data_IF_022463486051
#
_entry.id   IF_022463486051
#
_cell.length_a   1.000
_cell.length_b   1.000
_cell.length_c   1.000
_cell.angle_alpha   90.00
_cell.angle_beta   90.00
_cell.angle_gamma   90.00
#
_symmetry.space_group_name_H-M   'P 1'
#
loop_
_entity.id
_entity.type
_entity.pdbx_description
1 polymer ?
#
# COMPACT_ATOMS: atom_id res chain seq x y z
N UNK A 1 21.26 -12.61 -12.05
CA UNK A 1 21.29 -13.74 -11.09
C UNK A 1 21.45 -13.28 -9.66
N UNK A 2 20.84 -13.01 -8.73
CA UNK A 2 21.04 -12.29 -7.73
C UNK A 2 22.15 -12.73 -6.72
N UNK A 3 22.90 -11.97 -5.72
CA UNK A 3 23.61 -12.49 -4.93
C UNK A 3 23.22 -13.21 -3.61
N UNK A 4 23.17 -13.84 -3.11
CA UNK A 4 23.02 -14.73 -2.35
C UNK A 4 23.58 -14.37 -0.94
N UNK A 5 24.76 -13.49 -1.22
CA UNK A 5 25.09 -13.47 0.07
C UNK A 5 24.66 -11.87 0.24
N UNK A 6 23.42 -11.51 -0.02
CA UNK A 6 22.69 -9.84 0.40
C UNK A 6 21.43 -10.71 1.31
N UNK A 7 21.61 -9.54 2.18
CA UNK A 7 21.20 -9.54 3.56
C UNK A 7 19.38 -10.15 3.69
N UNK A 8 19.34 -10.93 4.17
CA UNK A 8 17.81 -11.72 3.80
C UNK A 8 16.69 -11.20 5.01
N UNK A 9 15.77 -9.90 4.37
CA UNK A 9 15.28 -9.40 5.70
C UNK A 9 13.34 -9.99 5.15
N UNK A 10 12.77 -9.72 6.14
CA UNK A 10 11.52 -9.95 6.06
C UNK A 10 11.20 -8.14 6.51
N UNK A 11 10.46 -7.66 5.25
CA UNK A 11 9.68 -6.67 5.97
C UNK A 11 8.55 -6.56 5.78
N UNK A 12 7.55 -6.21 6.64
CA UNK A 12 6.12 -5.55 6.28
C UNK A 12 5.93 -4.25 5.99
N UNK A 13 4.37 -4.35 5.17
CA UNK A 13 3.75 -2.39 5.21
C UNK A 13 4.56 -2.26 3.81
N UNK A 14 5.14 -0.92 4.15
CA UNK A 14 5.19 0.23 3.10
C UNK A 14 5.58 -0.35 1.68
N UNK A 15 7.08 -0.72 1.75
CA UNK A 15 7.59 -0.82 0.56
C UNK A 15 8.03 -2.81 0.76
N UNK A 16 8.06 -3.16 2.07
CA UNK A 16 8.59 -4.85 2.25
C UNK A 16 7.77 -5.31 1.82
N UNK A 17 6.09 -5.48 1.98
CA UNK A 17 5.09 -6.62 1.85
C UNK A 17 4.97 -7.48 1.85
N UNK A 18 5.51 -7.51 2.78
CA UNK A 18 5.97 -9.51 3.39
C UNK A 18 4.66 -9.75 3.31
N UNK A 19 3.61 -9.44 4.61
CA UNK A 19 2.39 -9.63 4.36
C UNK A 19 1.47 -9.35 3.51
N UNK A 20 1.36 -8.89 2.43
CA UNK A 20 0.57 -8.72 1.39
C UNK A 20 0.14 -9.91 0.46
N UNK A 21 0.87 -10.52 0.53
CA UNK A 21 0.58 -12.32 -0.46
C UNK A 21 -0.77 -12.59 0.53
N UNK A 22 -0.37 -12.59 1.67
CA UNK A 22 -1.45 -13.24 2.53
C UNK A 22 -2.85 -12.71 2.49
N UNK A 23 -3.35 -11.52 1.73
CA UNK A 23 -4.47 -11.60 0.90
C UNK A 23 -4.67 -12.07 -0.35
N UNK A 24 -3.28 -11.37 -0.82
CA UNK A 24 -3.82 -11.56 -3.08
C UNK A 24 -3.87 -12.61 -3.00
N UNK A 25 -3.03 -13.69 -2.39
CA UNK A 25 -2.83 -15.19 -2.91
C UNK A 25 -4.18 -15.99 -2.57
N UNK A 26 -4.73 -15.71 -1.46
CA UNK A 26 -5.86 -15.98 -0.50
C UNK A 26 -6.94 -15.94 -1.99
N UNK A 27 -7.27 -14.78 -2.98
CA UNK A 27 -7.77 -14.13 -3.94
C UNK A 27 -7.92 -15.09 -5.07
N UNK A 28 -6.53 -14.85 -5.52
CA UNK A 28 -5.68 -15.04 -6.66
C UNK A 28 -5.59 -16.79 -6.77
N UNK A 29 -5.19 -17.55 -5.81
CA UNK A 29 -5.32 -19.11 -5.83
C UNK A 29 -5.68 -20.11 -6.85
N UNK A 30 -6.98 -19.79 -7.24
CA UNK A 30 -7.88 -20.53 -8.59
C UNK A 30 -7.35 -20.15 -9.68
N UNK A 31 -7.15 -19.44 -9.71
CA UNK A 31 -6.19 -19.08 -10.96
C UNK A 31 -4.96 -19.66 -11.60
N UNK A 32 -3.79 -19.53 -10.24
CA UNK A 32 -2.79 -19.82 -10.19
C UNK A 32 -2.61 -21.56 -10.16
N UNK A 33 -3.79 -22.34 -9.70
CA UNK A 33 -3.40 -23.64 -10.25
C UNK A 33 -2.39 -24.22 -8.75
N UNK A 34 -2.06 -23.18 -7.80
CA UNK A 34 -0.87 -24.12 -7.14
C UNK A 34 -1.38 -24.75 -5.83
N UNK A 35 -1.37 -25.84 -5.15
CA UNK A 35 -1.85 -26.24 -4.34
C UNK A 35 -1.01 -25.75 -3.10
N UNK A 36 0.17 -25.48 -3.45
CA UNK A 36 1.21 -25.25 -2.06
C UNK A 36 0.88 -23.38 -2.00
N UNK A 37 0.14 -22.92 -2.22
CA UNK A 37 -0.31 -21.53 -1.52
C UNK A 37 -1.09 -21.61 -0.51
N UNK A 38 -1.66 -22.12 0.00
CA UNK A 38 -2.31 -22.51 1.23
C UNK A 38 -0.77 -22.30 2.73
N UNK A 39 -0.30 -23.57 2.12
CA UNK A 39 0.12 -23.63 3.00
C UNK A 39 1.60 -22.53 3.53
N UNK A 40 1.74 -22.07 2.10
CA UNK A 40 2.45 -20.79 2.08
C UNK A 40 1.89 -19.52 2.67
N UNK A 41 1.19 -19.01 2.70
CA UNK A 41 0.06 -17.80 3.21
C UNK A 41 0.01 -18.17 4.75
N UNK A 42 -0.47 -19.31 5.48
CA UNK A 42 -0.52 -19.64 6.43
C UNK A 42 0.38 -19.64 7.31
N UNK A 43 1.33 -20.10 6.84
CA UNK A 43 3.01 -20.03 7.69
C UNK A 43 3.43 -18.46 7.08
N UNK A 44 3.57 -17.96 6.35
CA UNK A 44 4.18 -16.98 6.26
C UNK A 44 3.39 -15.88 7.38
N UNK A 45 1.62 -15.27 7.46
CA UNK A 45 1.01 -14.78 8.28
C UNK A 45 1.05 -15.00 9.85
N UNK A 46 1.24 -16.60 9.90
CA UNK A 46 1.84 -16.88 11.26
C UNK A 46 2.89 -16.81 11.97
N UNK A 47 4.08 -16.65 11.13
CA UNK A 47 5.46 -15.96 11.47
C UNK A 47 5.11 -14.54 11.29
N UNK A 48 4.62 -13.70 10.70
CA UNK A 48 4.52 -12.35 10.34
C UNK A 48 3.91 -12.03 12.12
N UNK A 49 2.72 -12.84 12.68
CA UNK A 49 2.44 -12.27 13.84
C UNK A 49 3.31 -12.53 15.19
N UNK A 50 4.37 -12.89 15.00
CA UNK A 50 5.51 -13.26 15.84
C UNK A 50 5.85 -11.72 16.23
N UNK A 51 5.70 -10.83 15.39
CA UNK A 51 6.57 -9.22 15.66
C UNK A 51 5.96 -8.76 16.87
N UNK A 52 7.01 -8.35 18.10
CA UNK A 52 6.49 -7.63 19.16
C UNK A 52 5.64 -6.16 18.48
N UNK A 53 4.55 -6.25 19.69
CA UNK A 53 3.41 -4.45 19.48
C UNK A 53 3.91 -4.63 20.96
N UNK A 54 4.40 -2.91 20.81
CA UNK A 54 4.60 -2.39 21.70
C UNK A 54 2.60 -1.43 22.39
N UNK A 55 3.33 -0.84 23.64
CA UNK A 55 1.79 -0.26 24.30
C UNK A 55 1.22 0.94 23.27
N UNK A 56 1.86 1.14 22.49
CA UNK A 56 1.15 2.21 21.43
C UNK A 56 0.52 1.45 19.94
N UNK A 57 0.70 0.29 20.47
CA UNK A 57 0.38 -0.55 18.96
C UNK A 57 1.54 -0.12 17.33
N UNK A 58 2.40 0.15 18.18
CA UNK A 58 3.86 0.32 16.91
C UNK A 58 3.92 -1.11 16.91
N UNK A 59 4.97 -1.48 16.00
CA UNK A 59 5.47 -2.82 15.88
C UNK A 59 7.35 -2.52 15.20
N UNK A 60 7.92 -3.09 14.92
CA UNK A 60 9.20 -3.38 14.11
C UNK A 60 8.43 -4.25 12.96
N UNK A 61 8.88 -3.59 11.70
CA UNK A 61 8.22 -3.97 10.51
C UNK A 61 8.88 -4.85 10.10
N UNK A 62 10.24 -5.12 10.47
CA UNK A 62 11.59 -6.14 9.77
C UNK A 62 11.84 -6.76 10.52
N UNK A 63 12.77 -7.67 9.85
CA UNK A 63 13.12 -8.91 10.67
C UNK A 63 14.03 -9.36 10.15
N UNK A 64 15.76 -9.67 10.35
CA UNK A 64 17.12 -9.83 10.17
C UNK A 64 17.05 -11.21 10.35
N UNK A 65 16.64 -11.87 9.17
CA UNK A 65 16.82 -13.69 8.98
C UNK A 65 18.37 -14.36 9.96
N UNK A 66 19.06 -13.46 9.36
CA UNK A 66 20.18 -14.34 10.26
C UNK A 66 20.69 -13.82 11.59
N UNK A 67 20.32 -12.48 11.81
CA UNK A 67 20.86 -12.12 13.79
C UNK A 67 19.33 -12.88 14.45
N UNK A 68 18.27 -12.84 13.70
CA UNK A 68 16.78 -13.35 14.24
C UNK A 68 16.32 -11.97 15.10
N UNK A 69 16.70 -10.98 14.71
CA UNK A 69 16.06 -9.43 15.27
C UNK A 69 15.42 -8.66 14.87
N UNK A 70 14.56 -8.43 15.40
CA UNK A 70 13.37 -7.40 14.77
C UNK A 70 13.93 -5.33 14.50
N UNK A 71 13.63 -5.12 13.74
CA UNK A 71 14.17 -3.38 13.69
C UNK A 71 12.87 -2.51 13.02
N UNK A 72 13.42 -0.96 13.00
CA UNK A 72 12.26 -0.39 12.03
C UNK A 72 11.01 -0.35 12.42
N UNK A 73 9.89 0.60 11.65
CA UNK A 73 9.03 0.77 12.17
C UNK A 73 8.86 1.44 12.03
N UNK A 74 7.65 2.41 11.18
CA UNK A 74 7.47 3.84 10.94
C UNK A 74 6.02 3.87 10.79
N UNK A 75 4.98 4.50 10.56
CA UNK A 75 3.32 4.56 11.05
C UNK A 75 2.95 4.05 9.22
N UNK A 76 3.75 5.04 8.19
CA UNK A 76 3.16 4.29 6.71
C UNK A 76 3.50 2.82 7.07
N UNK A 77 4.29 2.65 7.57
CA UNK A 77 4.66 0.46 6.96
C UNK A 77 3.77 0.06 8.28
N UNK A 78 3.65 0.41 9.39
CA UNK A 78 2.54 0.20 10.74
C UNK A 78 1.25 -0.19 9.46
N UNK A 79 1.00 0.73 8.95
CA UNK A 79 -0.23 1.16 8.80
C UNK A 79 -0.64 0.38 7.79
N UNK A 80 -0.05 0.20 6.84
CA UNK A 80 -0.12 -1.02 5.41
C UNK A 80 -0.46 -2.17 6.49
N UNK A 81 0.81 -2.73 7.16
CA UNK A 81 0.58 -3.80 7.58
C UNK A 81 -0.83 -4.20 8.16
N UNK A 82 -1.23 -3.61 8.99
CA UNK A 82 -2.63 -3.48 9.31
C UNK A 82 -3.65 -3.68 8.49
N UNK A 83 -3.73 -3.17 7.42
CA UNK A 83 -4.27 -3.06 6.32
C UNK A 83 -4.21 -4.42 5.53
N UNK A 84 -3.35 -4.91 5.43
CA UNK A 84 -3.15 -6.07 4.58
C UNK A 84 -3.28 -7.40 5.30
N UNK A 85 -3.25 -7.45 6.60
CA UNK A 85 -3.76 -8.31 7.54
C UNK A 85 -5.02 -8.46 7.99
N UNK A 86 -5.72 -7.13 7.94
CA UNK A 86 -7.54 -6.64 7.98
C UNK A 86 -8.06 -7.43 7.38
N UNK A 87 -7.37 -7.57 5.52
CA UNK A 87 -7.63 -7.70 4.38
C UNK A 87 -7.87 -9.61 4.49
N UNK A 88 -6.32 -9.76 5.10
CA UNK A 88 -6.24 -11.34 4.84
C UNK A 88 -7.00 -12.00 5.94
N UNK A 89 -7.53 -11.83 6.87
CA UNK A 89 -8.35 -12.50 8.05
C UNK A 89 -9.94 -11.95 7.29
N UNK A 90 -10.20 -11.18 6.75
CA UNK A 90 -11.21 -10.31 5.92
C UNK A 90 -11.87 -11.93 4.94
N UNK A 91 -11.01 -11.78 4.26
CA UNK A 91 -10.79 -13.08 2.87
C UNK A 91 -10.83 -14.63 3.71
N UNK A 92 -9.91 -14.74 4.80
CA UNK A 92 -10.01 -16.15 5.14
C UNK A 92 -11.28 -16.61 5.68
N UNK A 93 -11.94 -15.51 6.19
CA UNK A 93 -13.31 -15.74 7.29
C UNK A 93 -13.95 -16.03 6.63
N UNK A 94 -14.10 -15.39 5.04
CA UNK A 94 -15.07 -15.60 3.95
C UNK A 94 -14.95 -17.07 2.97
N UNK A 95 -13.62 -17.41 3.08
CA UNK A 95 -13.34 -18.71 2.46
C UNK A 95 -13.01 -19.95 3.51
N UNK A 96 -12.60 -19.51 4.75
CA UNK A 96 -12.72 -20.77 5.65
C UNK A 96 -11.87 -21.74 5.51
N UNK A 97 -10.86 -21.55 4.72
CA UNK A 97 -9.31 -22.51 4.03
C UNK A 97 -8.40 -22.30 5.11
N UNK A 98 -8.41 -21.26 5.91
CA UNK A 98 -6.91 -20.37 7.18
C UNK A 98 -7.26 -20.50 8.13
N UNK A 99 -6.38 -20.90 9.37
CA UNK A 99 -6.71 -20.90 10.59
C UNK A 99 -6.34 -18.85 11.07
N UNK A 100 -7.25 -18.31 11.51
CA UNK A 100 -7.02 -16.81 11.39
C UNK A 100 -6.21 -16.29 13.24
N UNK A 101 -6.57 -17.50 13.67
CA UNK A 101 -6.23 -16.64 15.24
C UNK A 101 -5.50 -16.29 15.98
N UNK A 102 -3.87 -16.78 15.72
CA UNK A 102 -3.26 -15.79 15.36
C UNK A 102 -2.75 -14.48 14.76
N UNK A 103 -3.98 -14.52 13.71
CA UNK A 103 -3.69 -13.29 12.99
C UNK A 103 -4.70 -12.14 13.17
N UNK A 104 -5.57 -12.61 14.12
CA UNK A 104 -6.71 -11.71 14.90
C UNK A 104 -6.11 -11.56 16.48
N UNK A 105 -5.36 -11.81 16.46
CA UNK A 105 -4.59 -11.91 17.96
C UNK A 105 -3.88 -11.26 18.10
N UNK A 106 -2.99 -10.65 17.02
CA UNK A 106 -2.04 -9.73 16.60
C UNK A 106 -2.67 -8.61 15.93
N UNK A 107 -3.55 -8.59 15.50
CA UNK A 107 -4.43 -7.20 14.49
C UNK A 107 -5.20 -6.83 15.77
N UNK A 108 -5.70 -7.42 16.71
CA UNK A 108 -6.40 -6.97 18.21
C UNK A 108 -5.25 -6.12 18.87
N UNK A 109 -4.03 -6.68 19.20
CA UNK A 109 -2.95 -5.62 19.84
C UNK A 109 -2.67 -4.57 19.15
N UNK A 110 -2.25 -4.50 17.80
CA UNK A 110 -2.14 -3.34 16.88
C UNK A 110 -3.29 -2.56 17.34
N UNK A 111 -4.93 -2.59 16.82
CA UNK A 111 -5.99 -1.87 17.07
C UNK A 111 -6.17 -1.64 18.60
N UNK A 112 -5.96 -2.30 19.26
CA UNK A 112 -5.99 -1.76 20.91
C UNK A 112 -4.82 -0.89 21.07
N UNK A 113 -3.49 -1.00 21.18
CA UNK A 113 -2.81 0.41 21.00
C UNK A 113 -2.85 1.61 20.26
N UNK A 114 -3.61 1.63 18.77
CA UNK A 114 -3.27 2.43 18.18
C UNK A 114 -4.72 3.47 18.00
N UNK A 115 -5.93 3.04 18.75
CA UNK A 115 -6.94 3.30 19.24
C UNK A 115 -6.93 4.29 20.39
N UNK A 116 -6.32 3.88 21.55
CA UNK A 116 -6.15 3.94 22.18
C UNK A 116 -4.93 5.50 22.50
N UNK A 117 -4.11 5.47 21.42
CA UNK A 117 -3.42 6.66 20.89
C UNK A 117 -4.16 7.49 20.25
N UNK A 118 -4.90 7.56 18.91
CA UNK A 118 -5.60 8.06 18.56
C UNK A 118 -7.01 9.07 19.46
N UNK A 119 -7.13 8.17 20.10
CA UNK A 119 -8.56 8.57 20.76
C UNK A 119 -7.91 9.60 21.98
N UNK A 120 -6.99 9.90 22.36
CA UNK A 120 -6.13 11.17 23.18
C UNK A 120 -6.54 12.26 22.43
N UNK A 121 -6.90 13.38 24.01
CA UNK A 121 -7.31 14.50 23.23
C UNK A 121 -6.73 15.64 22.76
N UNK A 122 -5.22 14.60 23.46
CA UNK A 122 -3.52 15.94 22.23
C UNK A 122 -3.27 14.94 21.01
N UNK A 123 -3.90 13.60 20.72
CA UNK A 123 -3.90 13.22 19.55
C UNK A 123 -3.78 14.42 18.24
N UNK A 124 -2.04 14.52 17.93
CA UNK A 124 -2.06 15.56 16.66
C UNK A 124 -0.89 15.02 15.71
N UNK A 125 -1.55 14.27 14.82
CA UNK A 125 -0.59 13.93 13.59
C UNK A 125 0.51 14.80 12.95
N UNK A 126 1.49 14.64 12.72
CA UNK A 126 2.72 15.28 12.30
C UNK A 126 2.17 15.68 10.47
N UNK A 127 1.75 14.55 10.08
CA UNK A 127 1.71 14.05 8.51
C UNK A 127 0.30 13.07 8.51
N UNK A 128 -0.20 13.31 7.03
CA UNK A 128 -1.20 12.24 6.77
C UNK A 128 -0.52 10.40 6.88
N UNK A 129 0.90 10.45 6.97
CA UNK A 129 1.54 8.99 7.56
C UNK A 129 0.35 8.34 8.50
N UNK A 130 -0.55 9.24 9.54
CA UNK A 130 -0.95 7.96 10.11
C UNK A 130 -2.16 7.67 9.75
N UNK A 131 -2.89 8.44 8.99
CA UNK A 131 -4.25 8.27 7.99
C UNK A 131 -4.27 6.82 7.45
N UNK A 132 -3.06 6.21 7.22
CA UNK A 132 -2.71 4.53 7.17
C UNK A 132 -3.76 3.77 7.94
N UNK A 133 -3.84 4.20 9.79
CA UNK A 133 -4.24 3.42 10.44
C UNK A 133 -6.32 3.65 10.02
N UNK A 134 -6.53 4.49 9.78
CA UNK A 134 -8.09 4.36 9.50
C UNK A 134 -9.00 3.32 8.90
N UNK A 135 -8.27 2.56 7.47
CA UNK A 135 -8.68 1.48 6.65
C UNK A 135 -8.52 0.48 7.76
N UNK A 136 -7.51 0.21 8.43
CA UNK A 136 -7.56 -1.00 8.98
C UNK A 136 -8.68 -1.05 10.49
N UNK A 137 -8.36 -0.60 11.05
CA UNK A 137 -9.38 0.42 11.85
C UNK A 137 -10.98 0.03 11.90
N UNK A 138 -11.18 0.70 10.71
CA UNK A 138 -12.62 0.43 10.17
C UNK A 138 -12.99 -1.09 9.89
N UNK A 139 -12.03 -1.46 8.99
CA UNK A 139 -11.71 -2.82 9.51
C UNK A 139 -11.80 -3.80 10.39
N UNK A 140 -11.32 -3.92 11.28
CA UNK A 140 -10.95 -4.46 12.44
C UNK A 140 -12.28 -4.29 13.29
N UNK A 141 -12.90 -3.27 13.14
CA UNK A 141 -14.34 -2.56 14.59
C UNK A 141 -15.49 -3.78 13.74
N UNK A 142 -15.60 -3.66 12.45
CA UNK A 142 -16.65 -4.72 11.99
C UNK A 142 -16.20 -6.12 12.15
N UNK A 143 -14.89 -6.67 12.14
CA UNK A 143 -14.77 -7.99 11.92
C UNK A 143 -14.83 -8.75 13.88
N UNK A 144 -14.44 -7.44 14.53
CA UNK A 144 -14.40 -7.65 16.17
C UNK A 144 -15.62 -6.93 17.03
N UNK A 145 -16.46 -6.61 16.26
CA UNK A 145 -17.99 -5.89 16.76
C UNK A 145 -17.02 -4.74 17.46
N UNK A 146 -16.26 -4.05 17.40
CA UNK A 146 -15.46 -3.25 18.99
C UNK A 146 -15.80 -1.35 18.41
N UNK A 147 -16.45 -1.11 19.19
CA UNK A 147 -16.98 0.32 18.93
C UNK A 147 -15.91 1.53 19.21
N UNK A 148 -14.94 0.95 19.89
CA UNK A 148 -13.41 1.54 20.71
C UNK A 148 -12.87 2.04 19.26
N UNK A 149 -12.41 0.79 18.05
CA UNK A 149 -12.07 0.79 16.89
C UNK A 149 -12.63 1.40 15.55
N UNK A 150 -13.81 2.01 15.82
CA UNK A 150 -14.63 2.51 15.22
C UNK A 150 -14.50 4.00 15.64
N UNK A 151 -14.65 4.08 16.40
CA UNK A 151 -14.36 5.70 17.36
C UNK A 151 -12.76 6.22 17.11
N UNK A 152 -11.88 5.28 16.96
CA UNK A 152 -10.56 6.08 16.26
C UNK A 152 -10.46 5.81 15.13
N UNK A 153 -11.11 5.17 14.18
CA UNK A 153 -11.38 5.44 12.52
C UNK A 153 -12.00 6.61 12.39
N UNK A 154 -13.30 6.86 13.03
CA UNK A 154 -13.59 8.28 12.45
C UNK A 154 -13.22 9.72 13.65
N UNK A 155 -12.07 9.35 14.30
CA UNK A 155 -11.47 10.65 14.79
C UNK A 155 -10.70 10.81 14.09
N UNK A 156 -9.91 9.72 12.90
CA UNK A 156 -8.97 9.91 12.43
C UNK A 156 -8.76 10.41 11.10
N UNK A 157 -10.28 9.76 10.45
CA UNK A 157 -10.78 10.41 9.09
C UNK A 157 -11.06 12.06 9.47
N UNK A 158 -11.91 12.34 10.69
CA UNK A 158 -12.61 13.52 10.80
C UNK A 158 -11.60 14.58 11.01
N UNK A 159 -10.41 14.06 11.66
CA UNK A 159 -9.38 15.05 11.77
C UNK A 159 -8.08 15.46 10.54
N UNK A 160 -8.67 14.38 9.59
CA UNK A 160 -8.01 14.52 7.79
C UNK A 160 -8.68 15.40 6.98
N UNK A 161 -9.80 15.18 7.34
CA UNK A 161 -10.74 15.49 6.24
C UNK A 161 -10.78 17.17 6.58
N UNK A 162 -11.02 17.42 8.19
CA UNK A 162 -10.72 18.92 8.28
C UNK A 162 -9.41 19.58 8.30
N UNK A 163 -8.37 18.99 7.98
CA UNK A 163 -7.00 19.65 7.63
C UNK A 163 -7.02 19.57 6.13
N UNK A 164 -7.53 18.89 5.17
CA UNK A 164 -7.44 18.82 4.03
C UNK A 164 -8.17 19.04 3.13
N UNK A 165 -9.24 19.18 3.03
CA UNK A 165 -10.74 19.52 2.27
C UNK A 165 -11.12 20.71 1.31
N UNK A 166 -10.52 21.93 2.42
CA UNK A 166 -9.85 23.00 1.73
C UNK A 166 -8.40 23.04 1.01
N UNK A 167 -7.97 21.93 1.18
CA UNK A 167 -6.83 22.29 0.33
C UNK A 167 -5.86 23.44 1.32
N UNK A 168 -5.85 24.17 1.95
CA UNK A 168 -5.02 24.58 3.15
C UNK A 168 -4.03 24.24 3.71
N UNK A 169 -3.86 22.96 3.96
CA UNK A 169 -2.64 21.89 4.28
C UNK A 169 -3.26 20.72 3.05
N UNK A 170 -1.61 20.55 2.53
CA UNK A 170 -1.97 19.69 2.03
C UNK A 170 -1.60 17.97 2.27
N UNK A 171 -2.17 17.37 1.46
CA UNK A 171 -1.54 15.47 2.21
C UNK A 171 -0.44 15.80 1.43
N UNK A 172 0.37 14.67 2.66
CA UNK A 172 1.68 14.78 2.71
C UNK A 172 2.31 13.60 3.39
N UNK A 173 3.59 12.44 3.39
CA UNK A 173 4.19 12.28 4.34
C UNK A 173 3.87 10.52 4.06
N UNK A 174 3.45 10.33 3.20
CA UNK A 174 3.04 9.29 2.60
C UNK A 174 4.32 8.57 1.95
N UNK A 175 5.16 10.00 1.47
CA UNK A 175 6.39 9.22 0.44
C UNK A 175 7.35 9.48 1.48
N UNK A 176 7.69 8.30 2.02
CA UNK A 176 8.97 8.23 3.10
C UNK A 176 10.61 9.25 3.41
N UNK A 177 10.45 9.31 1.70
CA UNK A 177 11.91 9.84 1.79
C UNK A 177 11.79 11.36 0.62
N UNK A 178 10.46 11.90 1.13
CA UNK A 178 10.28 13.41 0.60
C UNK A 178 9.68 14.05 1.90
N UNK A 179 9.93 15.50 1.92
CA UNK A 179 9.02 16.48 2.83
C UNK A 179 8.44 17.03 2.21
N UNK A 180 7.59 16.65 1.19
CA UNK A 180 6.31 17.65 0.47
C UNK A 180 5.04 17.11 0.35
N UNK A 181 4.59 17.35 -0.39
CA UNK A 181 3.01 16.96 -0.77
C UNK A 181 3.07 15.92 -1.36
N UNK A 182 2.21 15.05 -1.58
CA UNK A 182 2.86 13.47 -2.47
C UNK A 182 1.44 13.01 -2.47
N UNK A 183 1.57 11.84 -3.46
CA UNK A 183 -0.25 10.83 -3.46
C UNK A 183 0.06 10.15 -2.82
N UNK A 184 0.74 9.58 -1.74
CA UNK A 184 1.13 8.24 -0.86
C UNK A 184 0.15 8.77 0.64
N UNK A 185 0.65 10.39 0.80
CA UNK A 185 -0.51 10.86 1.43
C UNK A 185 -1.94 10.79 1.45
N UNK A 186 -2.00 11.51 0.11
CA UNK A 186 -3.56 11.17 -0.52
C UNK A 186 -4.28 10.43 -0.53
N UNK A 187 -3.46 9.06 -0.73
CA UNK A 187 -3.96 7.84 -1.06
C UNK A 187 -4.07 7.16 0.89
N UNK A 188 -3.22 7.53 1.39
CA UNK A 188 -3.49 7.15 3.17
C UNK A 188 -5.31 7.74 3.86
N UNK A 189 -5.33 8.93 2.78
CA UNK A 189 -6.78 9.42 2.89
C UNK A 189 -7.70 9.02 2.70
N UNK A 190 -7.66 8.87 0.99
CA UNK A 190 -8.67 7.90 0.07
C UNK A 190 -9.05 6.40 0.62
N UNK A 191 -7.74 5.52 0.72
CA UNK A 191 -8.04 4.43 1.65
C UNK A 191 -8.53 3.96 2.96
N UNK A 192 -8.67 5.10 3.88
CA UNK A 192 -9.45 5.36 4.77
C UNK A 192 -10.77 5.98 4.56
N UNK A 193 -11.21 6.87 4.13
CA UNK A 193 -12.53 7.49 3.93
C UNK A 193 -13.24 6.63 2.62
N UNK A 194 -12.39 5.89 1.84
CA UNK A 194 -13.56 4.64 1.07
C UNK A 194 -13.57 3.47 1.54
N UNK A 195 -12.85 3.00 2.79
CA UNK A 195 -13.47 1.88 3.61
C UNK A 195 -14.50 2.20 4.80
N UNK A 196 -14.64 3.37 5.49
CA UNK A 196 -15.60 4.30 6.15
C UNK A 196 -16.82 4.21 5.77
N UNK A 197 -17.23 4.72 4.18
CA UNK A 197 -18.07 5.12 3.23
C UNK A 197 -18.09 2.99 3.00
N UNK A 198 -17.49 2.10 2.77
CA UNK A 198 -17.61 0.92 2.44
C UNK A 198 -18.58 0.16 3.52
N UNK A 199 -18.28 0.55 4.72
CA UNK A 199 -19.08 -0.38 5.64
C UNK A 199 -19.71 0.71 6.50
N UNK A 200 -20.19 2.19 6.13
CA UNK A 200 -21.14 2.96 6.91
C UNK A 200 -22.26 3.42 5.68
N UNK A 201 -21.76 3.05 5.02
CA UNK A 201 -22.21 3.66 3.73
C UNK A 201 -22.94 5.27 3.90
N UNK A 202 -22.48 5.97 4.44
CA UNK A 202 -22.40 7.27 4.81
C UNK A 202 -21.94 8.10 4.04
N UNK A 203 -22.74 9.04 3.13
CA UNK A 203 -22.00 9.60 2.05
C UNK A 203 -21.29 10.58 2.34
N UNK A 204 -20.80 11.73 3.60
CA UNK A 204 -20.07 12.16 3.62
C UNK A 204 -18.43 11.62 3.23
N UNK A 205 -18.44 10.06 3.73
CA UNK A 205 -17.04 9.26 3.70
C UNK A 205 -16.94 9.34 1.91
N UNK A 206 -17.90 9.24 1.81
CA UNK A 206 -17.59 9.13 -0.22
C UNK A 206 -17.08 10.28 -0.48
N UNK A 207 -18.26 11.24 -0.38
CA UNK A 207 -17.70 12.80 -0.71
C UNK A 207 -15.83 13.01 -0.26
N UNK A 208 -15.45 12.67 0.82
CA UNK A 208 -13.97 12.54 1.01
C UNK A 208 -13.25 11.94 0.08
N UNK A 209 -13.47 10.88 -0.05
CA UNK A 209 -12.96 9.66 -0.77
C UNK A 209 -12.85 10.76 -2.06
N UNK A 210 -13.71 10.80 -2.62
CA UNK A 210 -13.69 11.98 -3.59
C UNK A 210 -12.50 12.83 -3.71
N UNK A 211 -12.74 13.69 -2.53
CA UNK A 211 -12.03 14.43 -2.86
C UNK A 211 -10.41 13.81 -2.61
N UNK A 212 -9.54 13.23 -2.21
CA UNK A 212 -8.78 12.18 -1.54
C UNK A 212 -7.92 11.92 -2.80
N UNK A 213 -9.10 10.99 -3.56
CA UNK A 213 -8.88 10.13 -4.70
C UNK A 213 -8.30 11.69 -5.95
N UNK A 214 -9.57 12.50 -6.16
CA UNK A 214 -8.87 13.84 -6.96
C UNK A 214 -7.99 14.09 -7.29
N UNK A 215 -7.01 13.97 -5.69
CA UNK A 215 -5.68 14.10 -5.63
C UNK A 215 -4.72 12.99 -5.95
N UNK A 216 -5.03 12.34 -5.42
CA UNK A 216 -4.47 11.20 -5.84
C UNK A 216 -3.96 11.32 -7.57
N UNK A 217 -5.11 11.82 -8.21
CA UNK A 217 -5.36 11.22 -9.84
C UNK A 217 -4.62 12.85 -10.43
N UNK A 218 -4.06 13.55 -9.40
CA UNK A 218 -3.42 14.87 -10.24
C UNK A 218 -2.11 14.55 -10.31
N UNK A 219 -1.57 13.26 -9.56
CA UNK A 219 -0.12 12.47 -10.27
C UNK A 219 -0.26 11.38 -11.32
N UNK A 220 -1.37 11.40 -11.92
CA UNK A 220 -1.58 10.56 -13.38
C UNK A 220 -0.88 11.00 -14.00
N UNK A 221 -0.62 11.09 -14.94
CA UNK A 221 0.22 10.69 -16.42
C UNK A 221 -1.30 10.32 -17.38
N UNK A 222 -1.80 11.40 -18.18
CA UNK A 222 -2.89 11.18 -19.15
C UNK A 222 -2.36 11.39 -20.64
N UNK A 223 -1.23 10.91 -20.66
CA UNK A 223 -0.74 11.35 -22.18
C UNK A 223 0.94 10.40 -21.90
N UNK A 224 1.01 10.06 -23.64
CA UNK A 224 2.45 9.42 -23.65
C UNK A 224 3.21 10.73 -23.26
N UNK A 225 4.30 10.91 -22.51
CA UNK A 225 5.48 11.67 -22.32
C UNK A 225 6.41 11.03 -23.89
N UNK A 226 6.78 12.28 -24.66
CA UNK A 226 7.93 11.94 -25.76
C UNK A 226 8.89 11.64 -25.01
N UNK A 227 9.66 10.36 -25.19
CA UNK A 227 10.83 9.79 -25.25
C UNK A 227 12.25 9.96 -25.94
N UNK A 228 13.06 10.16 -25.71
CA UNK A 228 14.38 10.38 -26.03
C UNK A 228 14.43 9.13 -26.97
N UNK A 229 15.44 9.39 -27.58
CA UNK A 229 16.04 7.88 -28.79
C UNK A 229 16.51 6.67 -27.78
N UNK A 230 16.25 5.89 -27.34
CA UNK A 230 16.76 4.58 -26.80
C UNK A 230 15.59 3.38 -26.80
N UNK A 231 15.68 2.58 -25.83
CA UNK A 231 15.09 0.64 -25.60
C UNK A 231 13.67 1.41 -25.32
N UNK A 232 13.58 2.21 -24.55
CA UNK A 232 11.65 3.05 -23.90
C UNK A 232 11.20 3.27 -25.39
N UNK A 233 11.92 3.81 -26.58
CA UNK A 233 11.07 4.46 -27.24
C UNK A 233 10.95 3.55 -28.65
N UNK A 234 12.14 2.90 -28.73
CA UNK A 234 12.24 1.66 -29.69
C UNK A 234 11.43 0.61 -29.60
N UNK A 235 10.95 0.38 -28.14
CA UNK A 235 9.50 -0.47 -27.58
C UNK A 235 8.15 -0.17 -27.37
N UNK A 236 7.80 1.29 -28.21
CA UNK A 236 7.00 2.30 -27.59
C UNK A 236 6.43 2.42 -26.57
N UNK A 237 7.29 2.31 -25.26
CA UNK A 237 6.89 2.46 -23.85
C UNK A 237 5.70 3.34 -23.97
N UNK A 238 4.58 3.49 -22.94
CA UNK A 238 3.80 4.21 -22.42
C UNK A 238 3.71 4.44 -21.23
N UNK A 239 3.77 6.54 -20.92
CA UNK A 239 3.64 6.74 -20.08
C UNK A 239 2.32 6.93 -19.25
N UNK A 240 1.55 6.67 -20.26
CA UNK A 240 -0.40 6.98 -19.82
C UNK A 240 -0.15 6.21 -18.83
N UNK A 241 -1.52 6.81 -17.78
CA UNK A 241 -1.35 5.38 -16.30
C UNK A 241 -0.39 5.24 -15.67
N UNK A 242 0.70 5.71 -15.60
CA UNK A 242 2.13 6.11 -14.62
C UNK A 242 1.80 7.49 -13.47
N UNK A 243 1.83 6.85 -12.38
CA UNK A 243 2.25 8.29 -11.46
C UNK A 243 3.28 8.74 -11.43
N UNK A 244 3.39 10.05 -11.30
CA UNK A 244 4.61 10.86 -10.68
C UNK A 244 4.97 10.53 -8.46
N UNK A 245 5.65 10.45 -8.54
CA UNK A 245 6.31 10.06 -6.56
C UNK A 245 5.50 11.63 -6.16
N UNK A 246 6.38 12.63 -6.00
CA UNK A 246 6.14 13.92 -5.32
C UNK A 246 6.35 15.07 -6.52
N UNK A 247 6.61 16.49 -5.75
CA UNK A 247 7.20 17.72 -6.65
C UNK A 247 8.55 17.43 -6.22
N UNK A 248 8.98 17.00 -5.10
CA UNK A 248 10.80 17.00 -4.44
C UNK A 248 11.35 15.25 -5.21
N UNK A 249 10.63 14.72 -5.40
CA UNK A 249 11.58 13.49 -6.01
C UNK A 249 10.40 13.26 -7.61
N UNK A 250 11.06 14.10 -8.61
CA UNK A 250 10.45 13.89 -9.98
C UNK A 250 10.43 12.76 -10.48
N UNK A 251 9.83 11.85 -10.62
CA UNK A 251 10.27 10.35 -11.43
C UNK A 251 8.71 10.08 -11.33
N UNK A 252 8.40 9.31 -12.75
CA UNK A 252 7.00 8.37 -12.53
C UNK A 252 7.25 6.88 -12.14
N UNK A 253 6.59 6.29 -11.04
CA UNK A 253 6.73 5.24 -10.68
C UNK A 253 5.46 4.12 -10.96
N UNK A 254 5.48 2.98 -10.64
CA UNK A 254 4.48 2.09 -10.28
C UNK A 254 3.34 2.22 -9.13
N UNK A 255 3.52 2.91 -8.10
CA UNK A 255 2.73 2.64 -7.26
C UNK A 255 1.05 2.95 -7.51
N UNK A 256 0.71 3.89 -8.47
CA UNK A 256 -0.33 3.79 -9.07
C UNK A 256 -1.40 2.23 -8.87
N UNK A 257 -0.36 1.65 -9.36
CA UNK A 257 -1.05 -0.11 -9.62
C UNK A 257 -1.42 -0.07 -8.08
N UNK A 258 -1.65 0.49 -7.43
CA UNK A 258 -1.80 -0.30 -5.47
C UNK A 258 -3.63 -0.15 -5.39
N UNK A 259 -3.97 1.33 -6.02
CA UNK A 259 -5.06 1.88 -5.68
C UNK A 259 -5.91 2.32 -6.97
N UNK A 260 -5.12 1.60 -8.27
CA UNK A 260 -5.95 1.82 -9.42
C UNK A 260 -7.10 1.02 -9.37
N UNK A 261 -7.97 -0.37 -9.00
CA UNK A 261 -8.66 -1.07 -8.59
C UNK A 261 -9.75 0.17 -7.73
N UNK A 262 -9.43 0.96 -6.53
CA UNK A 262 -9.83 1.75 -5.94
C UNK A 262 -10.39 3.03 -6.93
N UNK A 263 -9.80 3.43 -7.64
CA UNK A 263 -10.48 4.38 -8.91
C UNK A 263 -11.74 3.33 -10.03
N UNK A 264 -11.56 2.65 -9.96
CA UNK A 264 -12.55 1.85 -10.60
C UNK A 264 -13.87 1.56 -9.42
N UNK A 265 -13.52 1.33 -8.29
CA UNK A 265 -14.82 1.51 -7.47
C UNK A 265 -15.08 2.62 -6.85
N UNK A 266 -14.71 3.96 -7.29
CA UNK A 266 -15.03 5.07 -7.09
C UNK A 266 -16.06 5.32 -8.45
N UNK A 267 -15.40 4.86 -9.62
CA UNK A 267 -16.37 5.05 -11.00
C UNK A 267 -17.46 4.35 -10.58
N UNK A 268 -18.07 3.13 -9.91
CA UNK A 268 -19.13 2.62 -9.71
C UNK A 268 -20.00 3.32 -8.96
N UNK A 269 -19.16 3.65 -7.55
CA UNK A 269 -20.18 4.65 -6.88
C UNK A 269 -20.57 6.44 -7.15
N UNK A 270 -19.84 7.02 -8.36
CA UNK A 270 -19.91 8.34 -8.47
C UNK A 270 -20.47 8.19 -9.96
N UNK A 271 -20.72 7.04 -10.54
CA UNK A 271 -21.04 6.52 -12.01
C UNK A 271 -20.54 7.48 -12.88
N UNK A 272 -19.08 7.57 -12.71
CA UNK A 272 -18.30 8.15 -13.70
C UNK A 272 -17.23 6.84 -14.19
N UNK A 273 -18.10 7.11 -15.68
CA UNK A 273 -17.21 6.27 -16.77
C UNK A 273 -15.90 6.33 -17.32
N UNK A 274 -15.03 7.66 -16.70
CA UNK A 274 -13.98 8.28 -17.46
C UNK A 274 -13.46 7.25 -16.30
N UNK A 275 -13.73 7.14 -14.94
CA UNK A 275 -12.61 6.42 -13.85
C UNK A 275 -12.46 4.99 -13.99
N UNK A 276 -13.57 3.93 -14.70
CA UNK A 276 -13.87 3.13 -14.84
C UNK A 276 -13.10 3.01 -15.84
N UNK A 277 -12.49 3.55 -17.23
CA UNK A 277 -11.30 3.58 -18.17
C UNK A 277 -10.28 3.90 -17.71
N UNK A 278 -9.99 4.84 -16.86
CA UNK A 278 -8.45 4.59 -16.22
C UNK A 278 -7.97 3.88 -15.75
N UNK A 279 -9.00 3.46 -14.55
CA UNK A 279 -8.11 1.96 -13.72
C UNK A 279 -7.42 0.95 -14.37
N UNK A 280 -7.93 0.25 -15.59
CA UNK A 280 -7.10 -0.60 -16.25
C UNK A 280 -5.95 0.19 -16.86
N UNK A 281 -6.21 1.34 -17.18
CA UNK A 281 -4.90 1.86 -17.64
C UNK A 281 -3.79 1.75 -17.01
N UNK A 282 -4.07 2.40 -15.61
CA UNK A 282 -2.91 2.04 -14.75
C UNK A 282 -2.43 1.30 -14.39
N UNK A 283 -3.14 -0.13 -14.56
CA UNK A 283 -2.47 -1.48 -14.13
C UNK A 283 -1.81 -2.09 -15.80
N UNK A 284 -2.77 -1.97 -16.18
CA UNK A 284 -1.86 -2.57 -17.82
C UNK A 284 -0.28 -1.69 -18.37
N UNK A 285 -0.59 -0.30 -17.96
CA UNK A 285 0.65 0.61 -18.97
C UNK A 285 1.51 0.27 -17.65
N UNK A 286 1.46 -0.04 -16.51
CA UNK A 286 2.62 -0.35 -15.47
C UNK A 286 3.67 -1.58 -15.80
N UNK A 287 2.29 -2.72 -15.90
CA UNK A 287 3.20 -3.85 -16.18
C UNK A 287 4.04 -4.05 -17.99
N UNK A 288 4.35 -3.00 -18.56
CA UNK A 288 4.84 -3.30 -19.65
C UNK A 288 6.65 -3.43 -19.43
N UNK A 289 6.90 -3.42 -18.20
CA UNK A 289 7.92 -3.50 -17.63
C UNK A 289 8.94 -4.78 -16.91
N UNK A 290 7.45 -5.63 -16.74
CA UNK A 290 7.75 -6.38 -16.06
C UNK A 290 8.16 -7.59 -16.75
N UNK A 291 9.56 -8.30 -16.22
CA UNK A 291 10.27 -9.38 -17.18
C UNK A 291 8.95 -10.76 -16.83
N UNK A 292 9.74 -11.48 -17.80
CA UNK A 292 9.02 -12.88 -17.33
C UNK A 292 8.91 -13.53 -16.01
N UNK A 293 9.77 -13.56 -15.54
CA UNK A 293 9.74 -13.76 -13.97
C UNK A 293 9.13 -13.07 -12.60
N UNK A 294 8.36 -11.93 -13.50
CA UNK A 294 7.83 -10.94 -12.38
C UNK A 294 8.99 -9.91 -11.60
N UNK A 295 9.58 -9.55 -12.26
CA UNK A 295 10.52 -8.67 -11.74
C UNK A 295 10.52 -7.15 -12.78
N UNK A 296 10.36 -6.23 -12.01
CA UNK A 296 10.50 -4.53 -12.71
C UNK A 296 11.52 -3.51 -11.84
N UNK A 297 11.78 -2.75 -12.40
CA UNK A 297 12.42 -1.39 -11.70
C UNK A 297 11.49 -0.85 -10.97
N UNK A 298 11.63 0.32 -9.75
CA UNK A 298 11.11 1.15 -9.52
C UNK A 298 10.79 2.28 -10.29
N UNK A 299 11.82 2.81 -10.69
CA UNK A 299 12.41 3.94 -11.75
C UNK A 299 12.76 3.78 -12.93
N UNK A 300 12.05 4.81 -13.61
CA UNK A 300 12.87 4.81 -15.31
C UNK A 300 13.76 6.15 -14.77
N UNK A 301 15.14 5.68 -13.98
CA UNK A 301 16.05 6.17 -14.44
C UNK A 301 16.92 5.98 -16.03
N UNK A 302 17.54 7.13 -16.41
CA UNK A 302 18.42 7.30 -17.34
C UNK A 302 19.65 7.22 -17.16
N UNK A 303 20.10 7.24 -15.76
CA UNK A 303 21.12 7.14 -15.31
C UNK A 303 21.56 6.23 -14.08
N UNK A 304 22.90 5.96 -13.77
CA UNK A 304 22.95 5.75 -12.14
C UNK A 304 23.44 6.85 -11.32
N UNK A 305 22.36 6.81 -10.11
CA UNK A 305 22.10 8.06 -9.12
C UNK A 305 21.59 7.55 -7.90
N UNK A 306 22.25 8.19 -6.83
CA UNK A 306 22.18 7.61 -5.35
C UNK A 306 21.41 9.26 -4.49
N UNK A 307 20.64 9.68 -4.36
CA UNK A 307 19.69 10.17 -3.24
C UNK A 307 20.67 10.18 -1.65
N UNK A 308 20.51 8.66 -1.33
CA UNK A 308 21.16 8.38 0.42
C UNK A 308 21.59 7.48 0.27
N UNK A 309 21.95 6.89 1.01
CA UNK A 309 22.94 5.47 2.04
C UNK A 309 23.77 5.35 1.62
N UNK A 310 24.50 3.86 1.67
CA UNK A 310 26.09 4.24 1.38
C UNK A 310 26.36 3.86 -0.54
N UNK A 311 27.05 4.95 -0.56
CA UNK A 311 27.56 5.36 -2.10
C UNK A 311 28.84 4.95 -2.45
N UNK A 312 29.33 4.06 -1.36
CA UNK A 312 30.58 2.80 -1.37
C UNK A 312 30.63 2.36 -2.59
N UNK A 313 29.66 1.71 -2.74
CA UNK A 313 29.63 0.47 -4.14
C UNK A 313 28.45 0.72 -5.08
N UNK A 314 28.76 1.05 -6.43
CA UNK A 314 28.10 1.57 -7.21
C UNK A 314 26.96 0.62 -8.40
N UNK A 315 27.69 -0.61 -8.13
CA UNK A 315 26.55 -1.82 -7.86
C UNK A 315 25.38 -2.16 -7.04
N UNK A 316 25.61 -1.90 -5.45
CA UNK A 316 24.53 -1.70 -4.89
C UNK A 316 23.55 -0.64 -5.29
N UNK A 317 23.74 0.60 -6.04
CA UNK A 317 22.72 1.68 -6.34
C UNK A 317 21.43 1.04 -7.28
N UNK A 318 20.18 1.11 -7.42
CA UNK A 318 18.85 0.84 -7.28
C UNK A 318 18.17 2.08 -7.49
N UNK A 319 18.37 2.57 -7.83
CA UNK A 319 16.67 4.37 -8.34
C UNK A 319 16.74 5.19 -7.38
N UNK A 320 17.91 5.77 -6.76
CA UNK A 320 18.38 6.85 -5.95
C UNK A 320 18.46 5.79 -4.40
N UNK A 321 18.45 4.64 -4.31
CA UNK A 321 18.71 4.26 -2.64
C UNK A 321 19.76 2.61 -3.00
N UNK A 322 20.43 2.75 -2.07
CA UNK A 322 21.87 1.62 -1.96
C UNK A 322 20.79 0.47 -1.00
N UNK A 323 19.54 0.27 -1.40
CA UNK A 323 19.19 -0.93 -0.49
C UNK A 323 19.53 -2.01 -0.08
N UNK A 324 19.70 -2.51 0.90
CA UNK A 324 20.63 -3.99 1.25
C UNK A 324 19.36 -4.76 1.36
N UNK A 325 17.86 -4.29 1.56
CA UNK A 325 17.02 -5.36 1.94
C UNK A 325 15.94 -5.56 0.35
N UNK A 326 15.02 -6.64 0.62
CA UNK A 326 14.37 -7.37 -0.63
C UNK A 326 12.91 -5.50 -0.89
N UNK A 327 13.10 -5.24 -1.51
CA UNK A 327 12.29 -4.23 -2.07
C UNK A 327 10.98 -5.10 -2.51
N UNK A 328 9.81 -5.51 -2.01
CA UNK A 328 8.95 -6.30 -3.15
C UNK A 328 7.63 -5.59 -3.24
N UNK A 329 7.27 -4.37 -2.58
CA UNK A 329 6.04 -3.15 -3.25
C UNK A 329 5.45 -3.88 -4.27
N UNK A 330 6.74 -3.54 -5.61
CA UNK A 330 5.94 -3.75 -7.04
C UNK A 330 5.41 -4.87 -7.51
N UNK A 331 5.69 -6.11 -7.15
CA UNK A 331 5.43 -6.95 -7.05
C UNK A 331 3.98 -7.24 -6.68
N UNK A 332 3.90 -7.10 -4.85
CA UNK A 332 2.85 -7.11 -4.35
C UNK A 332 1.81 -6.39 -4.95
N UNK A 333 1.79 -4.81 -4.92
CA UNK A 333 1.10 -4.17 -5.67
C UNK A 333 0.27 -4.84 -6.89
N UNK A 334 1.10 -5.09 -8.08
CA UNK A 334 0.57 -6.06 -9.11
C UNK A 334 -0.39 -6.67 -8.47
N UNK A 335 -0.16 -7.33 -7.81
CA UNK A 335 -0.88 -9.04 -7.17
C UNK A 335 -1.98 -8.73 -6.38
N UNK A 336 -1.89 -7.96 -5.73
CA UNK A 336 -2.95 -6.71 -4.85
C UNK A 336 -3.52 -6.42 -5.46
N UNK A 337 -3.66 -5.97 -6.61
CA UNK A 337 -4.61 -4.88 -7.80
C UNK A 337 -5.23 -6.36 -8.61
N UNK A 338 -4.41 -7.09 -8.73
CA UNK A 338 -4.74 -8.34 -9.76
C UNK A 338 -6.46 -8.73 -9.11
N UNK A 339 -6.12 -9.06 -7.52
CA UNK A 339 -7.20 -9.70 -6.44
C UNK A 339 -8.07 -8.86 -6.54
N UNK A 340 -7.82 -7.67 -5.89
CA UNK A 340 -8.83 -6.53 -6.00
C UNK A 340 -9.91 -6.58 -7.32
N UNK A 341 -9.13 -6.79 -8.53
CA UNK A 341 -9.94 -6.15 -9.38
C UNK A 341 -10.71 -7.94 -10.28
N UNK A 342 -10.17 -8.72 -9.44
CA UNK A 342 -10.71 -10.06 -9.76
C UNK A 342 -12.22 -9.80 -8.94
N UNK A 343 -11.99 -9.51 -7.38
CA UNK A 343 -13.13 -9.69 -6.80
C UNK A 343 -14.52 -8.70 -7.11
N UNK A 344 -13.99 -8.09 -8.08
CA UNK A 344 -14.93 -7.09 -8.87
C UNK A 344 -15.50 -7.90 -10.41
N UNK A 345 -14.91 -8.90 -10.37
CA UNK A 345 -15.47 -9.25 -12.49
C UNK A 345 -14.60 -8.40 -13.09
N UNK A 346 -13.92 -7.74 -13.05
CA UNK A 346 -13.13 -6.93 -13.60
C UNK A 346 -11.97 -7.27 -15.04
N UNK A 347 -12.47 -7.63 -15.93
CA UNK A 347 -11.14 -8.06 -16.80
C UNK A 347 -9.48 -6.72 -16.59
N UNK A 348 -9.06 -6.97 -16.42
CA UNK A 348 -7.77 -6.15 -17.23
C UNK A 348 -6.45 -6.78 -17.46
#
# INVERSE_FOLDING_TARGET
>A
MYDLSLQKDLVMGWCGQADSPGYALQVLAQRLNDTSIRDRVQRSLDFLTTYPVDGKGMFPVGYHVTDKKFHGGDHVSCGQAMYNFSKAIETARKNKNYRTEKWEKFLRKVCDGQSKRILRDDWNPHSTAEGFYIAPLAIAAQLFNNATYKKAAVKAAELYANRHLTMDGCYWGGTLDATCEDKEGSWAAFQGFLELYERTKEKQYLDWAKHAMDVCLSYIVVWDIPLPAGRMADYNFKTTGWTVVSPQNQHIDVYGVLFAPEVYKMGVYLKDERLKKLAPVMFRSCYQLTNPYGSQGEQLQQTNFAQHGDMSNVHKLRGGYSESWTVFWITAHFLNAAARFEEMDVAI
#
